data_IF_325197365026
#
_entry.id   IF_325197365026
#
_cell.length_a   1.000
_cell.length_b   1.000
_cell.length_c   1.000
_cell.angle_alpha   90.00
_cell.angle_beta   90.00
_cell.angle_gamma   90.00
#
_symmetry.space_group_name_H-M   'P 1'
#
loop_
_entity.id
_entity.type
_entity.pdbx_description
1 polymer ?
#
# COMPACT_ATOMS: atom_id res chain seq x y z
N UNK A 1 8.01 -5.82 14.83
CA UNK A 1 8.76 -4.09 15.74
C UNK A 1 8.54 -2.68 14.58
N UNK A 2 7.63 -2.17 14.63
CA UNK A 2 8.07 -1.23 13.44
C UNK A 2 9.04 -0.19 13.95
N UNK A 3 9.76 -0.08 12.90
CA UNK A 3 10.62 0.90 12.78
C UNK A 3 10.12 2.53 12.61
N UNK A 4 11.27 3.59 13.03
CA UNK A 4 10.65 4.79 13.17
C UNK A 4 10.55 5.59 11.77
N UNK A 5 9.18 5.91 11.05
CA UNK A 5 9.22 6.52 9.80
C UNK A 5 10.16 7.43 9.43
N UNK A 6 10.49 6.77 8.47
CA UNK A 6 11.73 7.09 7.16
C UNK A 6 11.33 8.53 6.35
N UNK A 7 12.73 9.69 5.92
CA UNK A 7 11.71 10.60 4.99
C UNK A 7 11.64 10.11 3.79
N UNK A 8 11.25 10.25 2.39
CA UNK A 8 11.24 9.89 1.31
C UNK A 8 10.52 11.01 0.23
N UNK A 9 11.17 11.39 -1.01
CA UNK A 9 10.85 12.35 -1.56
C UNK A 9 10.33 11.96 -2.72
N UNK A 10 8.38 12.56 -3.43
CA UNK A 10 7.87 12.47 -4.01
C UNK A 10 7.93 13.17 -4.81
N UNK A 11 7.48 13.45 -6.46
CA UNK A 11 7.10 14.55 -7.11
C UNK A 11 5.83 14.85 -7.53
N UNK A 12 5.00 15.58 -6.98
CA UNK A 12 3.93 15.68 -7.02
C UNK A 12 3.67 17.35 -8.16
N UNK A 13 2.82 17.31 -9.74
CA UNK A 13 2.91 18.84 -10.04
C UNK A 13 3.94 19.35 -10.00
N UNK A 14 5.12 18.49 -10.83
CA UNK A 14 6.55 18.95 -10.72
C UNK A 14 7.31 19.78 -9.87
N UNK A 15 6.41 19.73 -8.29
CA UNK A 15 7.27 20.28 -7.16
C UNK A 15 7.46 18.84 -6.49
N UNK A 16 8.76 18.89 -5.63
CA UNK A 16 9.38 17.84 -4.48
C UNK A 16 8.60 17.86 -3.10
N UNK A 17 7.73 17.02 -2.77
CA UNK A 17 7.17 16.66 -2.01
C UNK A 17 7.97 15.75 -0.65
N UNK A 18 7.68 16.24 0.36
CA UNK A 18 8.60 15.02 1.57
C UNK A 18 7.54 14.32 2.11
N UNK A 19 7.25 12.85 2.26
CA UNK A 19 6.42 12.23 3.50
C UNK A 19 7.33 11.48 3.86
N UNK A 20 7.05 11.25 5.23
CA UNK A 20 7.84 9.98 6.34
C UNK A 20 6.86 8.64 6.55
N UNK A 21 7.12 7.77 6.14
CA UNK A 21 6.45 6.45 6.06
C UNK A 21 7.50 5.78 6.87
N UNK A 22 6.96 4.56 7.48
CA UNK A 22 7.49 3.09 7.91
C UNK A 22 7.87 2.28 6.57
N UNK A 23 9.18 1.76 6.70
CA UNK A 23 9.82 1.25 5.33
C UNK A 23 9.17 0.37 5.07
N UNK A 24 8.38 -0.38 5.90
CA UNK A 24 7.17 -1.34 5.68
C UNK A 24 6.05 -0.98 4.56
N UNK A 25 5.78 0.44 5.30
CA UNK A 25 4.87 1.17 4.14
C UNK A 25 5.48 1.61 2.99
N UNK A 26 6.51 1.85 2.73
CA UNK A 26 7.43 2.26 1.47
C UNK A 26 7.62 0.99 0.40
N UNK A 27 7.80 0.33 1.03
CA UNK A 27 7.64 -0.87 0.23
C UNK A 27 6.35 -1.57 -0.53
N UNK A 28 5.88 -1.64 0.62
CA UNK A 28 4.29 -1.53 0.36
C UNK A 28 3.60 -0.66 -0.92
N UNK A 29 3.88 0.27 -0.92
CA UNK A 29 3.56 1.38 -1.43
C UNK A 29 4.35 1.24 -3.29
N UNK A 30 5.27 0.99 -2.98
CA UNK A 30 6.20 0.32 -4.15
C UNK A 30 5.29 -0.80 -5.34
N UNK A 31 4.48 -1.80 -4.03
CA UNK A 31 3.88 -2.81 -4.76
C UNK A 31 2.65 -2.69 -5.57
N UNK A 32 2.51 -1.71 -4.62
CA UNK A 32 1.04 -1.34 -5.07
C UNK A 32 1.29 -0.49 -6.46
N UNK A 33 1.88 0.42 -6.17
CA UNK A 33 2.44 0.98 -7.71
C UNK A 33 2.79 0.20 -8.47
N UNK A 34 3.75 -0.84 -8.57
CA UNK A 34 4.15 -1.82 -9.63
C UNK A 34 2.60 -2.70 -9.94
N UNK A 35 1.84 -3.09 -9.39
CA UNK A 35 0.75 -3.95 -9.56
C UNK A 35 -0.53 -3.00 -10.65
N UNK A 36 -0.14 -1.66 -10.10
CA UNK A 36 -1.48 -0.69 -11.17
C UNK A 36 -0.57 -0.36 -12.50
N UNK A 37 0.81 -1.20 -12.49
CA UNK A 37 1.51 -0.10 -13.80
C UNK A 37 2.13 1.04 -13.59
N UNK A 38 2.02 1.40 -12.79
CA UNK A 38 2.63 2.92 -12.36
C UNK A 38 3.88 3.63 -11.75
N UNK A 39 4.01 4.37 -12.67
CA UNK A 39 5.50 5.24 -11.56
C UNK A 39 4.81 5.46 -10.03
N UNK A 40 6.18 5.07 -9.25
CA UNK A 40 5.69 5.65 -7.50
C UNK A 40 5.08 7.06 -7.76
N UNK A 41 5.93 8.08 -8.34
CA UNK A 41 5.17 9.50 -8.19
C UNK A 41 3.86 9.23 -9.10
N UNK A 42 3.43 8.66 -9.95
CA UNK A 42 2.60 8.79 -10.59
C UNK A 42 1.10 8.36 -9.70
N UNK A 43 1.52 7.16 -8.53
CA UNK A 43 0.36 6.46 -7.49
C UNK A 43 0.72 7.48 -6.61
N UNK A 44 1.85 8.34 -6.56
CA UNK A 44 1.34 9.45 -5.42
C UNK A 44 0.34 10.36 -6.04
N UNK A 45 0.62 10.94 -7.32
CA UNK A 45 -0.34 12.24 -7.48
C UNK A 45 -2.18 11.46 -7.47
N UNK A 46 -2.06 9.87 -7.92
CA UNK A 46 -3.13 9.70 -7.89
C UNK A 46 -3.90 9.36 -6.84
N UNK A 47 -3.28 9.38 -5.52
CA UNK A 47 -3.48 9.23 -4.12
C UNK A 47 -3.79 10.50 -3.57
N UNK A 48 -2.77 11.50 -3.88
CA UNK A 48 -2.94 12.85 -3.61
C UNK A 48 -4.35 14.16 -4.22
N UNK A 49 -4.66 13.16 -5.41
CA UNK A 49 -5.76 13.88 -5.60
C UNK A 49 -7.21 12.96 -5.54
N UNK A 50 -7.04 12.24 -5.00
CA UNK A 50 -8.40 11.35 -4.43
C UNK A 50 -8.41 10.84 -2.50
N UNK A 51 -7.33 11.67 -2.15
CA UNK A 51 -7.32 11.59 -0.73
C UNK A 51 -8.32 13.10 -0.27
N UNK A 52 -9.15 12.75 1.22
CA UNK A 52 -9.71 14.10 1.63
C UNK A 52 -8.90 15.31 2.33
N UNK A 53 -9.23 16.23 1.78
CA UNK A 53 -8.71 17.88 1.83
C UNK A 53 -7.76 17.77 3.43
N UNK A 54 -8.28 16.92 4.52
CA UNK A 54 -7.70 16.91 5.95
C UNK A 54 -6.72 16.07 6.16
N UNK A 55 -6.70 15.22 5.18
CA UNK A 55 -5.74 14.16 5.70
C UNK A 55 -4.38 13.80 4.94
N UNK A 56 -3.43 14.72 5.68
CA UNK A 56 -2.40 14.29 4.84
C UNK A 56 -1.67 13.08 4.12
N UNK A 57 -0.64 13.68 2.90
CA UNK A 57 -0.55 12.40 1.84
C UNK A 57 0.13 11.68 2.49
N UNK A 58 1.07 11.35 3.61
CA UNK A 58 1.92 9.89 4.03
C UNK A 58 0.66 9.04 4.93
N UNK A 59 -0.29 9.52 5.30
CA UNK A 59 -1.89 9.26 6.16
C UNK A 59 -2.52 8.63 5.10
N UNK A 60 -2.24 9.52 3.57
CA UNK A 60 -3.30 8.62 2.15
C UNK A 60 -2.83 7.67 1.77
N UNK A 61 -1.43 7.57 2.11
CA UNK A 61 -0.36 6.39 1.43
C UNK A 61 -0.33 5.18 2.49
N UNK A 62 -0.13 5.03 3.73
CA UNK A 62 -0.27 3.83 4.24
C UNK A 62 -1.99 3.92 4.40
N UNK A 63 -2.93 4.29 4.59
CA UNK A 63 -4.27 3.90 4.26
C UNK A 63 -4.93 2.94 2.30
N UNK A 64 -3.69 3.76 1.49
CA UNK A 64 -3.78 2.76 0.12
C UNK A 64 -3.42 1.55 0.48
N UNK A 65 -2.13 1.90 0.90
CA UNK A 65 -1.27 -0.08 1.03
C UNK A 65 -2.34 -0.96 2.08
N UNK A 66 -2.91 -0.33 2.99
CA UNK A 66 -3.70 -0.79 3.64
C UNK A 66 -4.57 -1.54 2.87
N UNK A 67 -5.69 -1.12 2.58
CA UNK A 67 -6.36 -1.65 1.41
C UNK A 67 -6.02 -1.90 0.35
N UNK A 68 -5.29 -2.09 -0.26
CA UNK A 68 -4.46 -3.10 -1.27
C UNK A 68 -4.08 -4.54 -1.18
N UNK A 69 -3.40 -4.99 0.28
CA UNK A 69 -3.68 -5.86 0.67
C UNK A 69 -4.77 -6.60 1.53
N UNK A 70 -5.28 -5.82 1.94
CA UNK A 70 -7.03 -6.17 2.66
C UNK A 70 -7.58 -6.84 1.35
N UNK A 71 -8.00 -5.95 0.14
CA UNK A 71 -8.55 -6.35 -0.84
C UNK A 71 -8.20 -7.84 -1.51
N UNK A 72 -6.85 -8.02 -1.31
CA UNK A 72 -6.14 -9.17 -1.69
C UNK A 72 -5.99 -10.39 -0.97
N UNK A 73 -6.31 -10.05 0.53
CA UNK A 73 -6.47 -11.33 1.40
C UNK A 73 -8.33 -11.65 0.93
N UNK A 74 -8.63 -10.84 0.84
CA UNK A 74 -10.47 -10.85 0.24
C UNK A 74 -10.53 -11.43 -0.66
N UNK A 75 -9.87 -11.71 -1.41
CA UNK A 75 -9.99 -11.94 -2.77
C UNK A 75 -10.47 -13.79 -3.10
N UNK A 76 -11.29 -14.25 -3.34
CA UNK A 76 -11.73 -15.12 -3.00
C UNK A 76 -11.09 -16.58 -3.53
N UNK A 77 -10.24 -16.48 -4.50
CA UNK A 77 -9.14 -17.60 -4.77
C UNK A 77 -8.17 -17.50 -4.19
N UNK A 78 -7.47 -16.84 -3.21
CA UNK A 78 -6.38 -16.63 -2.23
C UNK A 78 -7.29 -16.87 -0.83
N UNK A 79 -8.63 -16.54 -0.69
CA UNK A 79 -9.25 -17.14 0.63
C UNK A 79 -9.34 -18.89 0.48
N UNK A 80 -10.20 -19.19 -0.74
CA UNK A 80 -10.20 -21.03 -0.81
C UNK A 80 -9.02 -21.72 -1.13
N UNK A 81 -7.84 -20.85 -1.55
CA UNK A 81 -6.62 -21.60 -1.44
C UNK A 81 -6.01 -21.64 0.45
N UNK A 82 -6.16 -20.95 0.75
CA UNK A 82 -5.90 -20.71 2.02
C UNK A 82 -6.61 -21.41 2.72
N UNK A 83 -8.34 -21.47 2.87
CA UNK A 83 -9.05 -22.39 3.32
C UNK A 83 -8.44 -23.74 2.97
N UNK A 84 -8.23 -24.57 2.02
CA UNK A 84 -8.14 -25.49 1.16
C UNK A 84 -6.51 -26.32 1.86
N UNK A 85 -5.70 -25.26 2.00
CA UNK A 85 -4.67 -25.43 2.93
C UNK A 85 -4.37 -25.85 4.23
N UNK A 86 -5.31 -24.85 5.05
CA UNK A 86 -5.81 -25.50 6.09
C UNK A 86 -6.86 -26.04 6.63
N UNK A 87 -7.15 -26.96 5.69
CA UNK A 87 -8.22 -27.94 5.80
C UNK A 87 -7.11 -29.25 5.82
N UNK A 88 -6.57 -29.40 5.04
CA UNK A 88 -5.11 -30.23 4.73
C UNK A 88 -4.16 -30.35 5.85
N UNK A 89 -4.00 -29.72 6.98
CA UNK A 89 -3.15 -29.11 8.08
C UNK A 89 -4.32 -30.30 9.00
N UNK A 90 -5.59 -30.16 9.07
CA UNK A 90 -6.53 -30.78 10.06
C UNK A 90 -6.63 -32.39 9.84
N UNK A 91 -6.80 -32.88 8.70
CA UNK A 91 -7.35 -33.95 8.44
C UNK A 91 -6.10 -35.19 8.61
N UNK A 92 -4.96 -34.42 8.73
CA UNK A 92 -3.41 -35.55 8.87
C UNK A 92 -2.98 -35.69 9.89
#
# INVERSE_FOLDING_TARGET
MSEAPRKHSLTLGGHRTSVSLEDEFWVGFKELAAERGLGINEAAREIDAARDPGTGLATAIRLAVLRYYRDRATSPERTAASQAAARSLREG
#
